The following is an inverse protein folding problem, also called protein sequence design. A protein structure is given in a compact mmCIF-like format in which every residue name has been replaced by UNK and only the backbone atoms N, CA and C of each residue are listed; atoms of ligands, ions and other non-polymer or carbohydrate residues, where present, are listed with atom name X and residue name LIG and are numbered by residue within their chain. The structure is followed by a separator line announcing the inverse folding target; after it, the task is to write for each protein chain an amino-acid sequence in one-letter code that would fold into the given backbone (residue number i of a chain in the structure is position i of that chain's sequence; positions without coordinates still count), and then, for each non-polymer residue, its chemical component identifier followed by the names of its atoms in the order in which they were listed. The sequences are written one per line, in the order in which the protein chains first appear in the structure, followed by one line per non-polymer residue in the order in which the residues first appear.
data_IF_107621124568
#
_entry.id   IF_107621124568
#
_cell.length_a   1.000
_cell.length_b   1.000
_cell.length_c   1.000
_cell.angle_alpha   90.00
_cell.angle_beta   90.00
_cell.angle_gamma   90.00
#
_symmetry.space_group_name_H-M   'P 1'
#
loop_
_entity.id
_entity.type
_entity.pdbx_description
1 polymer ?
#
# COMPACT_ATOMS: atom_id res chain seq x y z
N UNK A 1 -31.93 3.08 -16.91
CA UNK A 1 -31.39 4.19 -17.36
C UNK A 1 -31.75 5.15 -16.06
N UNK A 2 -31.56 5.37 -14.77
CA UNK A 2 -32.36 6.60 -14.17
C UNK A 2 -30.94 7.71 -14.24
N UNK A 3 -31.19 8.44 -13.65
CA UNK A 3 -30.48 9.96 -13.25
C UNK A 3 -29.19 9.49 -12.22
N UNK A 4 -27.87 9.38 -12.55
CA UNK A 4 -26.66 9.02 -11.79
C UNK A 4 -27.31 10.86 -11.19
N UNK A 5 -27.25 10.76 -10.13
CA UNK A 5 -27.16 12.20 -9.16
C UNK A 5 -25.32 12.29 -8.78
N UNK A 6 -25.73 13.36 -8.89
CA UNK A 6 -24.19 14.22 -9.03
C UNK A 6 -23.03 13.59 -7.65
N UNK A 7 -24.24 13.72 -6.66
CA UNK A 7 -23.03 12.94 -5.47
C UNK A 7 -22.78 12.02 -5.26
N UNK A 8 -22.85 10.96 -6.23
CA UNK A 8 -22.10 9.45 -6.25
C UNK A 8 -21.14 9.44 -6.38
N UNK A 9 -20.99 10.16 -8.15
CA UNK A 9 -19.51 9.98 -8.63
C UNK A 9 -18.19 10.67 -7.86
N UNK A 10 -18.23 11.69 -7.01
CA UNK A 10 -17.21 12.21 -6.50
C UNK A 10 -16.49 11.01 -5.46
N UNK A 11 -16.90 9.58 -5.09
CA UNK A 11 -16.16 9.40 -4.80
C UNK A 11 -15.50 8.19 -5.11
N UNK A 12 -16.17 7.64 -6.10
CA UNK A 12 -15.47 6.91 -7.29
C UNK A 12 -13.77 7.20 -7.64
N UNK A 13 -13.56 8.44 -7.92
CA UNK A 13 -12.77 9.16 -8.40
C UNK A 13 -11.35 9.56 -7.07
N UNK A 14 -11.93 9.86 -5.99
CA UNK A 14 -11.23 9.94 -4.68
C UNK A 14 -10.84 8.77 -4.36
N UNK A 15 -11.44 7.72 -4.56
CA UNK A 15 -11.05 5.95 -3.85
C UNK A 15 -10.47 5.68 -5.25
N UNK A 16 -9.82 5.75 -6.12
CA UNK A 16 -9.16 5.44 -6.86
C UNK A 16 -7.92 5.88 -6.67
N UNK A 17 -7.58 7.60 -7.14
CA UNK A 17 -6.46 7.76 -7.24
C UNK A 17 -5.88 7.98 -5.27
N UNK A 18 -6.57 7.96 -4.68
CA UNK A 18 -6.55 7.82 -3.02
C UNK A 18 -5.93 6.84 -3.03
N UNK A 19 -6.24 5.40 -3.28
CA UNK A 19 -5.43 3.83 -3.09
C UNK A 19 -3.99 3.79 -3.22
N UNK A 20 -4.27 4.09 -5.09
CA UNK A 20 -3.19 4.23 -5.40
C UNK A 20 -1.72 5.28 -5.40
N UNK A 21 -2.40 6.10 -4.66
CA UNK A 21 -1.00 7.32 -3.97
C UNK A 21 -0.90 6.30 -2.75
N UNK A 22 -1.76 5.70 -2.21
CA UNK A 22 -1.35 5.06 -0.91
C UNK A 22 -0.61 4.21 -0.80
N UNK A 23 -0.91 3.20 -1.64
CA UNK A 23 0.16 1.78 -1.86
C UNK A 23 1.38 2.62 -1.98
N UNK A 24 1.56 3.53 -3.45
CA UNK A 24 2.65 3.52 -3.64
C UNK A 24 3.30 4.87 -3.04
N UNK A 25 2.59 5.48 -2.03
CA UNK A 25 2.77 6.27 -0.68
C UNK A 25 4.09 5.13 0.28
N UNK A 26 2.92 3.95 0.55
CA UNK A 26 4.18 2.96 1.92
C UNK A 26 5.18 2.68 1.13
N UNK A 27 5.08 2.17 -0.31
CA UNK A 27 6.47 2.08 -0.86
C UNK A 27 7.60 2.77 -0.92
N UNK A 28 6.99 3.99 -1.73
CA UNK A 28 8.12 5.37 -1.61
C UNK A 28 8.57 5.70 -0.10
N UNK A 29 8.15 5.18 1.35
CA UNK A 29 8.15 5.56 2.41
C UNK A 29 8.59 4.61 2.95
N UNK A 30 8.43 3.71 2.43
CA UNK A 30 9.82 2.50 2.95
C UNK A 30 10.79 2.51 2.16
N UNK A 31 10.83 3.17 1.10
CA UNK A 31 12.32 3.28 0.14
C UNK A 31 12.86 4.63 0.42
N UNK A 32 12.20 5.34 1.08
CA UNK A 32 12.49 6.72 1.71
C UNK A 32 13.34 6.56 3.12
N UNK A 33 12.60 5.52 4.02
CA UNK A 33 13.31 5.22 5.12
C UNK A 33 14.59 4.38 4.95
N UNK A 34 14.74 3.42 4.00
CA UNK A 34 16.00 2.65 3.71
C UNK A 34 17.24 3.46 3.15
N UNK A 35 16.34 4.70 2.45
CA UNK A 35 17.66 5.37 1.47
C UNK A 35 18.31 6.73 3.05
N UNK A 36 17.18 7.02 3.87
CA UNK A 36 17.32 8.18 4.54
C UNK A 36 18.24 7.21 5.86
N UNK A 37 18.08 6.34 5.93
CA UNK A 37 18.60 5.57 7.39
C UNK A 37 19.96 5.03 7.07
N UNK A 38 19.66 4.30 5.72
CA UNK A 38 21.65 4.19 5.06
C UNK A 38 22.21 5.32 4.83
N UNK A 39 21.78 6.47 4.03
CA UNK A 39 22.93 7.84 4.39
C UNK A 39 22.82 8.57 5.85
N UNK A 40 22.15 8.49 6.96
CA UNK A 40 22.29 8.73 8.37
C UNK A 40 23.12 7.93 8.90
N UNK A 41 23.50 6.50 8.79
CA UNK A 41 23.84 5.20 9.44
C UNK A 41 23.03 4.94 10.39
N UNK A 42 21.50 5.06 10.58
CA UNK A 42 20.42 4.64 11.24
C UNK A 42 20.20 3.04 11.33
N UNK A 43 20.43 1.98 11.46
CA UNK A 43 20.27 0.97 11.14
C UNK A 43 18.92 0.70 11.55
N UNK A 44 18.36 1.34 12.51
CA UNK A 44 16.85 1.28 12.88
C UNK A 44 16.18 1.85 11.58
N UNK A 45 16.21 2.83 11.04
CA UNK A 45 15.38 3.23 10.06
C UNK A 45 15.33 2.16 8.72
N UNK A 46 16.91 1.77 8.56
CA UNK A 46 16.73 0.37 7.44
C UNK A 46 15.96 -0.73 7.96
N UNK A 47 16.26 -0.89 8.83
CA UNK A 47 15.63 -1.74 9.45
C UNK A 47 13.60 -2.08 9.30
N UNK A 48 13.38 -0.73 9.56
CA UNK A 48 11.95 -0.55 9.71
C UNK A 48 11.52 -1.02 7.96
N UNK A 49 11.99 -0.10 7.39
CA UNK A 49 11.52 -0.09 5.96
C UNK A 49 12.02 -1.10 5.65
N UNK A 50 12.68 -2.14 5.43
CA UNK A 50 12.99 -3.55 4.91
C UNK A 50 11.96 -4.46 5.90
N UNK A 51 12.01 -4.45 7.44
CA UNK A 51 10.67 -5.35 7.62
C UNK A 51 9.08 -4.54 6.95
N UNK A 52 8.91 -3.62 6.91
CA UNK A 52 7.63 -3.33 6.06
C UNK A 52 7.31 -3.93 5.00
N UNK A 53 8.78 -3.83 4.07
CA UNK A 53 8.07 -4.72 2.49
C UNK A 53 8.02 -6.02 2.95
N UNK A 54 9.14 -6.55 3.54
CA UNK A 54 8.65 -8.25 3.75
C UNK A 54 7.40 -8.60 4.56
N UNK A 55 6.59 -7.86 5.26
CA UNK A 55 5.01 -7.97 5.64
C UNK A 55 4.46 -7.56 4.84
N UNK A 56 4.35 -7.08 3.59
CA UNK A 56 3.52 -6.19 3.02
C UNK A 56 3.57 -7.63 2.07
N UNK A 57 4.64 -7.45 1.32
CA UNK A 57 4.52 -8.99 0.73
C UNK A 57 4.44 -10.45 0.78
N UNK A 58 4.44 -10.65 2.73
CA UNK A 58 3.64 -11.62 3.66
C UNK A 58 2.48 -11.58 3.39
N UNK A 59 1.86 -9.95 3.29
CA UNK A 59 0.54 -10.56 3.67
C UNK A 59 -0.26 -10.19 2.59
N UNK A 60 0.65 -10.01 1.14
CA UNK A 60 -0.23 -9.97 -0.17
C UNK A 60 -0.24 -11.79 -0.65
N UNK A 61 0.69 -12.29 -0.40
CA UNK A 61 1.15 -13.64 -0.20
C UNK A 61 0.21 -14.71 0.65
N UNK A 62 -0.11 -14.39 1.62
CA UNK A 62 -1.36 -14.55 2.13
C UNK A 62 -2.30 -14.15 2.55
N UNK A 63 -2.89 -12.78 1.68
CA UNK A 63 -4.26 -12.65 1.19
C UNK A 63 -4.54 -13.46 0.04
N UNK A 64 -3.30 -13.45 -0.97
CA UNK A 64 -3.52 -14.46 -2.41
C UNK A 64 -3.80 -15.82 -2.41
N UNK A 65 -2.91 -16.59 -1.02
CA UNK A 65 -3.30 -18.03 -0.73
C UNK A 65 -4.91 -17.84 0.05
N UNK A 66 -5.29 -16.95 0.89
CA UNK A 66 -6.27 -17.50 1.55
C UNK A 66 -7.25 -16.97 0.75
N UNK A 67 -7.23 -15.78 0.06
CA UNK A 67 -8.68 -16.27 -1.01
C UNK A 67 -8.79 -17.43 -2.01
N UNK A 68 -7.50 -17.67 -3.07
CA UNK A 68 -7.41 -19.36 -3.46
C UNK A 68 -8.32 -19.87 -2.42
N UNK A 69 -7.49 -20.31 -1.45
CA UNK A 69 -8.36 -21.31 -0.60
C UNK A 69 -10.10 -20.76 0.15
N UNK A 70 -10.53 -19.79 0.33
CA UNK A 70 -11.26 -19.29 1.00
C UNK A 70 -12.55 -19.30 -0.44
N UNK A 71 -11.98 -19.44 -1.65
CA UNK A 71 -12.93 -19.64 -2.81
C UNK A 71 -14.65 -19.33 -2.73
N UNK A 72 -14.55 -18.17 -3.14
CA UNK A 72 -15.97 -17.88 -3.06
C UNK A 72 -16.20 -17.98 -5.04
#
# INVERSE_FOLDING_TARGET
MGPITTGERRKETLMGLGDDIKHNAESAKGSAKEGLGKATGNDEMVAEGKADKTKADAKKVGQDIKDAVTGE
#
